data_IF_632705591279
#
_entry.id   IF_632705591279
#
_cell.length_a   1.000
_cell.length_b   1.000
_cell.length_c   1.000
_cell.angle_alpha   90.00
_cell.angle_beta   90.00
_cell.angle_gamma   90.00
#
_symmetry.space_group_name_H-M   'P 1'
#
loop_
_entity.id
_entity.type
_entity.pdbx_description
1 polymer ?
#
# COMPACT_ATOMS: atom_id res chain seq x y z
N UNK A 1 3.88 26.66 -17.56
CA UNK A 1 4.74 25.82 -16.25
C UNK A 1 4.68 24.43 -17.01
N UNK A 2 5.39 23.48 -17.16
CA UNK A 2 5.40 21.90 -17.45
C UNK A 2 5.09 21.37 -15.95
N UNK A 3 4.31 20.62 -15.66
CA UNK A 3 4.05 20.01 -14.37
C UNK A 3 4.94 18.65 -14.80
N UNK A 4 5.98 18.00 -13.56
CA UNK A 4 6.60 16.66 -13.81
C UNK A 4 5.61 15.66 -14.52
N UNK A 5 6.25 14.45 -15.20
CA UNK A 5 5.91 13.58 -15.38
C UNK A 5 5.48 12.32 -14.03
N UNK A 6 6.13 12.74 -13.27
CA UNK A 6 6.11 11.41 -11.90
C UNK A 6 4.93 11.97 -10.94
N UNK A 7 5.25 10.76 -10.20
CA UNK A 7 4.29 11.10 -9.10
C UNK A 7 5.08 10.04 -7.71
N UNK A 8 5.43 10.44 -6.54
CA UNK A 8 6.17 10.37 -5.34
C UNK A 8 5.28 9.84 -4.62
N UNK A 9 5.57 8.62 -3.77
CA UNK A 9 4.68 8.04 -2.70
C UNK A 9 5.88 7.83 -1.78
N UNK A 10 5.83 8.28 -0.21
CA UNK A 10 6.59 8.75 0.21
C UNK A 10 6.12 8.08 1.59
N UNK A 11 6.99 7.38 1.97
CA UNK A 11 6.63 6.44 3.57
C UNK A 11 7.41 6.68 4.10
N UNK A 12 7.32 5.94 6.08
CA UNK A 12 8.25 6.54 6.80
C UNK A 12 8.08 5.05 7.46
N UNK A 13 9.08 4.43 7.98
CA UNK A 13 9.00 3.49 9.04
C UNK A 13 10.55 3.90 9.84
N UNK A 14 10.28 3.66 11.11
CA UNK A 14 10.47 4.13 12.42
C UNK A 14 10.57 5.13 13.73
N UNK A 15 10.61 5.14 14.76
CA UNK A 15 10.56 6.00 15.74
C UNK A 15 10.39 7.72 15.29
N UNK A 16 9.87 8.98 14.97
CA UNK A 16 9.91 10.14 14.78
C UNK A 16 11.06 10.47 16.01
N UNK A 17 11.19 10.07 17.58
CA UNK A 17 12.08 10.83 18.29
C UNK A 17 13.43 10.91 18.02
N UNK A 18 13.60 11.80 17.85
CA UNK A 18 15.19 12.51 17.79
C UNK A 18 15.82 12.43 19.12
N UNK A 19 15.36 12.23 20.42
CA UNK A 19 15.86 12.36 21.35
C UNK A 19 15.62 10.73 22.55
N UNK A 20 15.76 9.93 21.97
CA UNK A 20 15.47 8.41 22.54
C UNK A 20 15.65 7.64 21.27
N UNK A 21 16.77 7.23 21.29
CA UNK A 21 16.97 5.67 20.42
C UNK A 21 15.92 4.64 21.18
N UNK A 22 15.03 3.97 20.41
CA UNK A 22 14.56 2.76 20.75
C UNK A 22 15.32 1.59 20.46
N UNK A 23 15.78 0.83 21.30
CA UNK A 23 16.99 -0.42 20.76
C UNK A 23 16.32 -1.22 20.07
N UNK A 24 15.07 -1.53 19.84
CA UNK A 24 14.32 -2.45 19.09
C UNK A 24 14.16 -1.58 17.84
N UNK A 25 13.69 -0.46 17.18
CA UNK A 25 14.07 0.22 16.24
C UNK A 25 15.01 1.15 16.09
N UNK A 26 16.63 0.58 16.03
CA UNK A 26 17.08 1.55 15.62
C UNK A 26 17.81 2.21 14.63
N UNK A 27 16.77 2.06 13.39
CA UNK A 27 17.13 3.26 12.17
C UNK A 27 15.55 3.70 11.74
N UNK A 28 15.48 5.01 11.32
CA UNK A 28 14.89 5.45 10.81
C UNK A 28 15.00 5.44 8.98
N UNK A 29 13.74 4.62 8.81
CA UNK A 29 13.63 4.70 6.83
C UNK A 29 12.86 5.27 6.42
N UNK A 30 13.24 5.85 5.30
CA UNK A 30 12.29 6.83 4.44
C UNK A 30 12.06 6.03 3.10
N UNK A 31 11.20 6.22 2.53
CA UNK A 31 10.87 5.41 1.41
C UNK A 31 10.00 6.25 0.53
N UNK A 32 10.73 6.00 -1.22
CA UNK A 32 10.30 6.96 -2.48
C UNK A 32 9.92 6.31 -3.48
N UNK A 33 8.64 5.64 -3.49
CA UNK A 33 8.16 4.82 -5.12
C UNK A 33 7.81 6.07 -5.70
N UNK A 34 8.73 6.47 -6.61
CA UNK A 34 8.32 7.18 -7.82
C UNK A 34 7.61 6.26 -9.30
N UNK A 35 6.75 6.59 -9.41
CA UNK A 35 5.97 5.91 -10.79
C UNK A 35 5.41 7.36 -11.51
N UNK A 36 5.79 7.18 -13.05
CA UNK A 36 5.42 8.06 -13.94
C UNK A 36 3.94 7.88 -14.23
N UNK A 37 3.08 9.31 -14.32
CA UNK A 37 2.18 9.73 -14.14
C UNK A 37 1.37 8.53 -15.73
N UNK A 38 1.86 8.25 -16.25
CA UNK A 38 1.04 7.50 -17.44
C UNK A 38 1.01 6.11 -16.75
N UNK A 39 1.92 5.27 -16.57
CA UNK A 39 2.00 4.00 -16.11
C UNK A 39 1.07 4.04 -14.71
N UNK A 40 1.06 4.74 -14.31
CA UNK A 40 0.39 4.63 -12.74
C UNK A 40 -1.27 5.35 -13.49
N UNK A 41 -1.95 5.67 -14.21
CA UNK A 41 -3.40 5.69 -14.75
C UNK A 41 -3.44 4.65 -15.63
N UNK A 42 -2.64 4.19 -16.17
CA UNK A 42 -2.85 3.23 -17.36
C UNK A 42 -2.95 1.96 -17.00
N UNK A 43 -1.63 2.08 -16.53
CA UNK A 43 -1.20 0.41 -15.88
C UNK A 43 -1.98 -0.30 -14.41
N UNK A 44 -1.30 0.64 -13.47
CA UNK A 44 -1.43 0.39 -12.14
C UNK A 44 -2.83 0.64 -11.44
N UNK A 45 -3.49 1.43 -11.77
CA UNK A 45 -4.71 2.03 -11.14
C UNK A 45 -5.70 0.97 -11.62
N UNK A 46 -5.93 0.64 -12.99
CA UNK A 46 -6.58 -0.41 -13.32
C UNK A 46 -6.39 -1.70 -13.18
N UNK A 47 -5.01 -2.39 -12.99
CA UNK A 47 -4.69 -3.72 -12.02
C UNK A 47 -5.22 -3.85 -10.82
N UNK A 48 -4.86 -2.11 -9.92
CA UNK A 48 -5.44 -2.88 -8.32
C UNK A 48 -6.93 -2.68 -8.58
N UNK A 49 -7.72 -1.94 -9.03
CA UNK A 49 -9.43 -2.53 -9.33
C UNK A 49 -10.14 -3.47 -9.28
N UNK A 50 -9.25 -3.59 -10.76
CA UNK A 50 -9.71 -5.12 -11.60
C UNK A 50 -9.05 -5.98 -10.21
N UNK A 51 -8.54 -6.08 -9.57
CA UNK A 51 -7.90 -6.73 -8.29
C UNK A 51 -9.57 -6.93 -7.08
N UNK A 52 -9.38 -5.01 -6.93
CA UNK A 52 -10.99 -5.40 -5.79
C UNK A 52 -12.12 -6.23 -6.54
N UNK A 53 -12.17 -5.45 -7.47
CA UNK A 53 -13.43 -6.37 -8.41
C UNK A 53 -13.35 -7.42 -8.12
N UNK A 54 -12.86 -8.27 -8.66
CA UNK A 54 -12.68 -9.55 -8.48
C UNK A 54 -12.66 -10.33 -7.48
N UNK A 55 -12.18 -9.64 -6.31
CA UNK A 55 -11.95 -10.43 -4.85
C UNK A 55 -13.54 -10.06 -3.90
N UNK A 56 -13.92 -8.72 -4.04
CA UNK A 56 -14.94 -8.08 -3.55
C UNK A 56 -15.98 -7.75 -4.46
N UNK A 57 -16.47 -7.66 -5.68
CA UNK A 57 -17.16 -6.93 -6.42
C UNK A 57 -17.21 -5.64 -6.51
N UNK A 58 -16.45 -4.94 -5.61
CA UNK A 58 -16.36 -3.53 -5.20
C UNK A 58 -15.17 -2.65 -5.28
N UNK A 59 -14.86 -1.46 -5.47
CA UNK A 59 -13.33 -0.95 -5.10
C UNK A 59 -13.16 -0.05 -4.02
N UNK A 60 -14.39 -0.15 -2.75
CA UNK A 60 -13.73 0.61 -1.54
C UNK A 60 -13.60 -0.16 -0.11
N UNK A 61 -12.72 -1.53 -1.03
CA UNK A 61 -12.00 -1.68 -0.25
C UNK A 61 -10.62 -1.18 0.63
N UNK A 62 -10.36 -0.50 1.18
CA UNK A 62 -8.67 -0.06 1.85
C UNK A 62 -8.00 -1.38 2.20
N UNK A 63 -6.69 -1.36 1.00
CA UNK A 63 -5.79 -2.14 0.95
C UNK A 63 -5.04 -2.16 1.93
N UNK A 64 -5.20 -1.94 3.41
CA UNK A 64 -4.47 -1.75 4.63
C UNK A 64 -3.56 -3.21 5.35
N UNK A 65 -1.90 -2.80 5.16
CA UNK A 65 -1.04 -4.16 5.58
C UNK A 65 -1.75 -4.71 6.42
N UNK A 66 -1.85 -4.24 8.01
CA UNK A 66 -2.43 -4.70 9.07
C UNK A 66 -3.62 -5.89 9.13
N UNK A 67 -4.83 -5.75 8.43
CA UNK A 67 -5.78 -6.54 7.66
C UNK A 67 -5.67 -7.21 7.25
N UNK A 68 -4.82 -7.17 6.26
CA UNK A 68 -4.39 -8.13 5.03
C UNK A 68 -3.48 -9.41 5.81
N UNK A 69 -2.54 -9.42 6.79
CA UNK A 69 -1.47 -9.45 7.55
C UNK A 69 -2.09 -10.77 8.48
N UNK A 70 -2.98 -9.68 8.93
CA UNK A 70 -3.90 -10.82 10.42
C UNK A 70 -4.78 -11.27 9.87
N UNK A 71 -5.28 -11.45 8.49
CA UNK A 71 -6.72 -11.68 7.74
C UNK A 71 -8.25 -11.52 8.68
N UNK A 72 -7.78 -10.26 8.50
CA UNK A 72 -9.25 -9.52 9.19
C UNK A 72 -10.14 -9.08 8.59
N UNK A 73 -11.47 -9.38 8.78
CA UNK A 73 -12.35 -8.50 8.22
C UNK A 73 -12.72 -9.23 6.82
N UNK A 74 -12.68 -7.98 5.65
CA UNK A 74 -12.55 -8.13 4.21
C UNK A 74 -11.69 -9.24 3.92
N UNK A 75 -10.18 -9.71 4.75
CA UNK A 75 -9.19 -10.38 3.92
C UNK A 75 -9.68 -12.00 4.87
N UNK A 76 -10.36 -12.00 5.30
CA UNK A 76 -10.62 -13.63 5.95
C UNK A 76 -10.46 -14.34 5.41
N UNK A 77 -10.81 -14.92 3.80
CA UNK A 77 -10.98 -15.63 3.06
C UNK A 77 -9.67 -16.01 2.41
N UNK A 78 -8.36 -15.20 2.57
CA UNK A 78 -6.66 -15.81 2.24
C UNK A 78 -6.31 -16.79 3.29
N UNK A 79 -7.30 -16.95 4.36
CA UNK A 79 -6.89 -18.05 5.31
C UNK A 79 -7.79 -20.06 4.97
N UNK A 80 -8.15 -19.49 3.94
CA UNK A 80 -9.44 -20.48 3.15
C UNK A 80 -8.72 -20.70 1.92
N UNK A 81 -8.71 -21.95 1.31
CA UNK A 81 -7.95 -22.58 -0.05
C UNK A 81 -9.47 -22.23 -0.98
N UNK A 82 -10.70 -21.96 -0.61
CA UNK A 82 -11.85 -21.55 -1.45
C UNK A 82 -11.20 -20.02 -1.34
N UNK A 83 -11.12 -19.31 -2.44
CA UNK A 83 -11.15 -18.06 -3.20
C UNK A 83 -12.63 -18.01 -3.38
N UNK A 84 -13.14 -16.70 -2.88
CA UNK A 84 -14.38 -16.35 -3.96
C UNK A 84 -14.65 -16.11 -5.08
#
# INVERSE_FOLDING_TARGET
>A
MEYSDYIVFVDESGDHSLTSIDPEFPAFSLAFCVIKKKDYCEKIIPAVQGLKFKYWGHDSIVLHEHEIRKTKGDFAFLRTVTCP
#
